data_IF_657239289585
#
_entry.id   IF_657239289585
#
_cell.length_a   1.000
_cell.length_b   1.000
_cell.length_c   1.000
_cell.angle_alpha   90.00
_cell.angle_beta   90.00
_cell.angle_gamma   90.00
#
_symmetry.space_group_name_H-M   'P 1'
#
loop_
_entity.id
_entity.type
_entity.pdbx_description
1 polymer ?
#
# COMPACT_ATOMS: atom_id res chain seq x y z
N UNK A 1 4.99 -9.01 -3.17
CA UNK A 1 5.25 -7.66 -1.89
C UNK A 1 6.53 -6.76 -2.41
N UNK A 2 6.57 -5.15 -2.76
CA UNK A 2 7.46 -4.42 -3.65
C UNK A 2 7.87 -3.42 -1.90
N UNK A 3 8.76 -2.54 -2.44
CA UNK A 3 8.77 -1.46 -1.96
C UNK A 3 7.91 -0.32 -2.46
N UNK A 4 7.80 0.86 -1.25
CA UNK A 4 7.39 1.98 -1.67
C UNK A 4 7.47 2.75 -2.66
N UNK A 5 8.98 2.56 -2.90
CA UNK A 5 9.57 3.45 -3.80
C UNK A 5 9.32 2.78 -5.15
N UNK A 6 9.54 1.66 -5.30
CA UNK A 6 9.16 1.11 -6.42
C UNK A 6 7.19 1.00 -6.67
N UNK A 7 6.38 1.35 -5.62
CA UNK A 7 5.18 1.19 -6.08
C UNK A 7 4.51 2.95 -6.61
N UNK A 8 5.65 3.93 -6.16
CA UNK A 8 4.96 5.30 -6.27
C UNK A 8 5.82 5.29 -7.60
N UNK A 9 6.87 4.45 -8.43
CA UNK A 9 6.97 4.52 -9.69
C UNK A 9 6.06 3.88 -10.60
N UNK A 10 5.18 3.53 -10.32
CA UNK A 10 4.43 2.44 -11.14
C UNK A 10 4.00 3.67 -12.37
N UNK A 11 3.80 2.61 -13.46
CA UNK A 11 3.17 3.90 -14.38
C UNK A 11 2.32 2.80 -15.14
N UNK A 12 0.95 3.57 -16.14
CA UNK A 12 -0.25 2.71 -16.48
C UNK A 12 0.41 1.85 -17.46
N UNK A 13 1.81 1.90 -18.28
CA UNK A 13 2.28 1.08 -19.29
C UNK A 13 2.75 -0.48 -18.39
N UNK A 14 3.26 -0.47 -16.88
CA UNK A 14 3.77 -1.17 -16.59
C UNK A 14 2.10 -2.19 -15.78
N UNK A 15 1.15 -1.68 -15.70
CA UNK A 15 0.06 -2.64 -15.55
C UNK A 15 -0.28 -3.26 -16.73
N UNK A 16 -0.73 -4.99 -16.72
CA UNK A 16 -1.45 -5.76 -18.09
C UNK A 16 -2.28 -6.56 -17.13
N UNK A 17 -2.84 -6.86 -17.43
CA UNK A 17 -3.81 -8.45 -17.49
C UNK A 17 -2.97 -9.92 -18.01
N UNK A 18 -3.39 -11.30 -16.97
CA UNK A 18 -2.89 -11.98 -17.28
C UNK A 18 -3.37 -13.09 -16.62
N UNK A 19 -4.50 -13.83 -17.37
CA UNK A 19 -5.12 -15.19 -16.92
C UNK A 19 -6.39 -14.06 -15.94
N UNK A 20 -6.63 -14.70 -14.82
CA UNK A 20 -6.86 -14.23 -13.77
C UNK A 20 -6.64 -12.56 -12.66
N UNK A 21 -5.57 -12.45 -12.92
CA UNK A 21 -4.52 -11.81 -12.63
C UNK A 21 -4.22 -10.45 -13.04
N UNK A 22 -4.31 -8.85 -12.23
CA UNK A 22 -3.71 -7.98 -12.76
C UNK A 22 -1.91 -7.61 -12.50
N UNK A 23 -1.50 -7.58 -13.35
CA UNK A 23 -0.18 -7.63 -13.34
C UNK A 23 0.52 -6.75 -13.14
N UNK A 24 1.71 -6.36 -12.58
CA UNK A 24 2.50 -5.02 -12.81
C UNK A 24 4.09 -5.77 -12.79
N UNK A 25 4.44 -5.03 -13.88
CA UNK A 25 6.48 -5.23 -14.37
C UNK A 25 6.92 -4.25 -14.21
N UNK A 26 7.58 -4.03 -13.08
CA UNK A 26 8.47 -3.14 -12.74
C UNK A 26 10.05 -2.99 -13.57
N UNK A 27 9.78 -1.35 -14.46
CA UNK A 27 10.67 -0.99 -15.09
C UNK A 27 12.18 -1.19 -14.97
N UNK A 28 12.08 -0.64 -13.41
CA UNK A 28 13.99 -0.97 -12.81
C UNK A 28 13.77 -2.36 -11.55
N UNK A 29 14.82 -2.55 -11.58
CA UNK A 29 14.64 -3.27 -10.72
C UNK A 29 16.12 -3.49 -9.68
N UNK A 30 16.33 -3.13 -8.69
CA UNK A 30 17.91 -2.47 -7.68
C UNK A 30 19.35 -4.35 -8.07
N UNK A 31 18.53 -5.10 -7.90
CA UNK A 31 19.37 -6.60 -8.54
C UNK A 31 19.36 -6.55 -9.76
N UNK A 32 19.24 -6.04 -11.15
CA UNK A 32 18.99 -5.88 -12.13
C UNK A 32 19.54 -4.68 -12.84
N UNK A 33 20.89 -4.38 -12.48
CA UNK A 33 21.68 -3.10 -12.97
C UNK A 33 22.12 -3.11 -14.17
N UNK A 34 22.38 -4.30 -14.97
CA UNK A 34 22.45 -4.70 -16.04
C UNK A 34 21.32 -4.75 -17.03
N UNK A 35 20.09 -5.12 -16.99
CA UNK A 35 18.47 -5.00 -17.07
C UNK A 35 18.31 -6.53 -18.07
N UNK A 36 19.62 -7.55 -17.65
CA UNK A 36 19.72 -8.77 -18.24
C UNK A 36 18.50 -9.63 -17.66
N UNK A 37 17.84 -9.50 -16.67
CA UNK A 37 17.09 -10.61 -16.04
C UNK A 37 15.35 -10.04 -16.92
N UNK A 38 15.50 -11.38 -16.75
CA UNK A 38 13.53 -11.20 -17.24
C UNK A 38 12.68 -10.74 -16.13
N UNK A 39 11.68 -9.56 -16.30
CA UNK A 39 11.15 -8.99 -15.35
C UNK A 39 9.97 -9.67 -15.31
N UNK A 40 9.81 -10.02 -13.87
CA UNK A 40 9.18 -11.40 -13.42
C UNK A 40 7.70 -10.01 -13.36
N UNK A 41 6.54 -9.95 -13.86
CA UNK A 41 5.39 -9.44 -13.12
C UNK A 41 5.15 -10.11 -11.87
N UNK A 42 4.48 -8.89 -10.97
CA UNK A 42 3.68 -9.10 -9.90
C UNK A 42 2.46 -9.47 -10.17
N UNK A 43 1.83 -10.35 -9.19
CA UNK A 43 0.35 -10.58 -9.47
C UNK A 43 -0.32 -9.54 -8.52
N UNK A 44 -1.45 -9.32 -8.70
CA UNK A 44 -2.57 -8.85 -8.29
C UNK A 44 -3.98 -9.52 -8.10
N UNK A 45 -4.43 -10.17 -7.18
CA UNK A 45 -5.45 -11.00 -7.71
C UNK A 45 -6.90 -9.86 -7.03
N UNK A 46 -7.87 -10.23 -7.53
CA UNK A 46 -9.11 -9.93 -6.99
C UNK A 46 -9.62 -10.37 -5.29
N UNK A 47 -10.32 -9.83 -4.47
CA UNK A 47 -10.64 -10.15 -3.51
C UNK A 47 -12.55 -9.98 -3.84
N UNK A 48 -13.03 -11.14 -3.95
CA UNK A 48 -14.93 -10.44 -4.36
C UNK A 48 -15.18 -10.68 -2.84
N UNK A 49 -14.90 -11.50 -2.08
CA UNK A 49 -15.27 -12.15 -1.05
C UNK A 49 -15.45 -10.66 -0.12
N UNK A 50 -14.47 -9.75 0.04
CA UNK A 50 -14.16 -8.52 1.16
C UNK A 50 -13.38 -7.38 -0.13
N UNK A 51 -14.81 -7.06 -0.84
CA UNK A 51 -14.59 -5.92 -1.64
C UNK A 51 -14.04 -4.42 -1.17
N UNK A 52 -13.72 -3.88 -0.07
CA UNK A 52 -13.57 -2.87 0.96
C UNK A 52 -12.01 -3.10 0.62
N UNK A 53 -11.05 -4.55 0.64
CA UNK A 53 -9.82 -4.54 0.91
C UNK A 53 -9.47 -5.36 -0.19
N UNK A 54 -9.91 -4.95 -1.54
CA UNK A 54 -9.94 -5.73 -3.06
C UNK A 54 -9.10 -5.10 -3.14
N UNK A 55 -7.70 -5.10 -3.93
CA UNK A 55 -6.96 -4.14 -4.51
C UNK A 55 -7.34 -3.88 -6.29
N UNK A 56 -7.84 -4.80 -6.80
CA UNK A 56 -8.25 -4.73 -8.38
C UNK A 56 -9.19 -3.36 -7.84
N UNK A 57 -10.62 -3.72 -7.20
CA UNK A 57 -11.58 -2.87 -6.96
C UNK A 57 -11.34 -1.39 -6.43
N UNK A 58 -10.43 -1.10 -6.22
CA UNK A 58 -9.74 0.19 -5.44
C UNK A 58 -9.31 0.27 -6.59
N UNK A 59 -8.41 0.18 -7.23
CA UNK A 59 -7.80 0.21 -8.24
C UNK A 59 -8.58 0.97 -9.52
N UNK A 60 -10.05 0.18 -9.95
CA UNK A 60 -10.63 0.60 -10.43
C UNK A 60 -11.74 1.99 -10.26
N UNK A 61 -12.20 2.18 -8.75
CA UNK A 61 -13.00 3.19 -8.08
C UNK A 61 -11.85 4.24 -8.08
N UNK A 62 -10.35 3.79 -8.04
CA UNK A 62 -9.59 5.22 -8.22
C UNK A 62 -9.54 5.81 -9.05
N UNK A 63 -9.34 5.14 -10.57
CA UNK A 63 -9.68 5.37 -11.71
C UNK A 63 -10.57 5.97 -12.85
N UNK A 64 -12.05 5.29 -11.75
CA UNK A 64 -13.41 5.35 -12.32
C UNK A 64 -13.55 7.65 -11.81
N UNK A 65 -13.00 7.73 -10.95
CA UNK A 65 -13.21 9.29 -9.98
C UNK A 65 -11.85 10.45 -10.20
N UNK A 66 -10.44 9.97 -10.35
CA UNK A 66 -9.37 10.55 -10.68
C UNK A 66 -9.06 10.50 -12.05
N UNK A 67 -9.43 9.76 -12.85
CA UNK A 67 -9.09 9.16 -14.46
C UNK A 67 -7.40 9.06 -14.17
N UNK A 68 -7.03 8.77 -15.57
CA UNK A 68 -5.58 8.59 -15.77
C UNK A 68 -4.79 10.04 -15.61
N UNK A 69 -3.61 9.92 -15.02
CA UNK A 69 -2.50 11.35 -15.12
C UNK A 69 -1.86 11.45 -16.77
N UNK A 70 -1.75 12.52 -16.98
CA UNK A 70 -0.94 12.34 -18.33
C UNK A 70 0.17 12.25 -18.37
N UNK A 71 0.94 12.53 -17.30
CA UNK A 71 2.63 11.60 -17.45
C UNK A 71 2.33 9.86 -16.98
N UNK A 72 1.25 9.34 -17.58
CA UNK A 72 1.36 7.84 -17.14
C UNK A 72 1.68 7.31 -15.80
N UNK A 73 1.59 8.09 -14.55
CA UNK A 73 2.25 7.76 -13.31
C UNK A 73 0.81 7.15 -12.54
N UNK A 74 0.43 5.99 -12.13
CA UNK A 74 -0.25 5.05 -11.54
C UNK A 74 -0.79 6.56 -10.39
N UNK A 75 -0.51 6.91 -9.88
CA UNK A 75 -0.54 7.90 -8.82
C UNK A 75 -0.44 9.39 -9.30
N UNK A 76 -1.25 10.80 -9.32
CA UNK A 76 -1.04 11.99 -9.95
C UNK A 76 -0.55 12.35 -9.01
N UNK A 77 0.47 13.36 -9.33
CA UNK A 77 1.20 14.67 -8.43
C UNK A 77 2.45 13.89 -7.88
N UNK A 78 3.27 14.64 -6.53
CA UNK A 78 4.52 14.08 -6.27
C UNK A 78 4.32 13.67 -4.54
N UNK A 79 5.75 12.90 -4.59
CA UNK A 79 5.99 12.88 -2.83
C UNK A 79 4.46 11.94 -2.42
N UNK A 80 4.40 11.03 -3.23
CA UNK A 80 3.00 9.76 -2.73
C UNK A 80 3.32 9.39 -1.78
N UNK A 81 4.43 8.74 -1.82
CA UNK A 81 5.06 7.89 -0.42
C UNK A 81 4.61 8.79 1.03
N UNK A 82 5.70 9.97 1.05
CA UNK A 82 5.59 10.73 1.85
C UNK A 82 3.75 11.11 2.22
N UNK A 83 3.25 11.72 1.20
CA UNK A 83 1.37 11.78 1.34
C UNK A 83 0.90 10.76 2.26
N UNK A 84 1.28 9.51 1.51
CA UNK A 84 0.61 7.89 2.27
C UNK A 84 1.04 8.30 3.24
N UNK A 85 2.23 8.32 3.83
CA UNK A 85 3.32 8.43 5.31
C UNK A 85 2.06 9.04 6.43
N UNK A 86 2.11 10.19 5.73
CA UNK A 86 1.63 11.46 6.28
C UNK A 86 0.24 11.07 7.14
N UNK A 87 -0.99 10.84 6.11
CA UNK A 87 -1.94 10.29 6.19
C UNK A 87 -2.41 8.94 6.98
N UNK A 88 -1.42 7.90 6.95
CA UNK A 88 -1.13 6.71 7.49
C UNK A 88 -0.96 7.03 9.01
N UNK A 89 -0.02 7.78 9.54
CA UNK A 89 0.31 8.64 11.36
C UNK A 89 -1.01 9.59 11.44
N UNK A 90 -1.48 9.91 10.63
CA UNK A 90 -2.58 10.81 11.54
C UNK A 90 -3.61 9.83 11.64
N UNK A 91 -4.39 8.80 11.11
CA UNK A 91 -5.24 7.71 11.21
C UNK A 91 -4.32 6.97 12.28
N UNK A 92 -3.42 6.50 12.25
CA UNK A 92 -2.87 5.66 13.31
C UNK A 92 -2.78 6.18 14.86
N UNK A 93 -2.38 7.43 14.69
CA UNK A 93 -2.63 8.40 16.23
C UNK A 93 -4.25 8.56 16.87
N UNK A 94 -4.95 8.52 16.07
CA UNK A 94 -6.46 8.37 16.76
C UNK A 94 -6.49 7.28 17.77
N UNK A 95 -7.59 7.90 18.87
CA UNK A 95 -7.34 7.31 19.78
C UNK A 95 -8.14 5.61 20.06
N UNK A 96 -9.01 5.82 18.86
CA UNK A 96 -10.04 4.49 18.51
C UNK A 96 -9.17 3.43 17.65
N UNK A 97 -7.66 4.21 16.96
CA UNK A 97 -6.68 3.27 16.31
C UNK A 97 -6.17 2.79 17.35
N UNK A 98 -5.93 3.19 18.29
CA UNK A 98 -4.62 2.90 19.01
C UNK A 98 -5.47 1.90 20.06
N UNK A 99 -6.25 1.76 20.05
CA UNK A 99 -7.23 1.23 21.01
C UNK A 99 -7.50 -0.54 20.20
N UNK A 100 -7.92 -0.31 19.09
CA UNK A 100 -7.63 -1.55 18.34
C UNK A 100 -6.56 -1.92 17.95
N UNK A 101 -5.58 -1.22 18.02
CA UNK A 101 -3.87 -1.86 17.33
C UNK A 101 -3.50 -2.53 18.59
N UNK A 102 -3.84 -2.41 20.02
CA UNK A 102 -3.72 -3.09 21.32
C UNK A 102 -4.45 -4.13 21.18
N UNK A 103 -5.46 -4.10 20.67
CA UNK A 103 -6.24 -5.22 21.42
C UNK A 103 -6.04 -6.15 19.92
N UNK A 104 -5.30 -6.08 19.02
CA UNK A 104 -4.57 -7.22 18.19
C UNK A 104 -3.32 -7.20 18.46
N UNK A 105 -2.44 -6.63 19.16
CA UNK A 105 -1.51 -6.86 20.02
C UNK A 105 -0.81 -6.27 18.69
N UNK A 106 -0.73 -5.07 17.66
CA UNK A 106 0.12 -4.76 17.25
C UNK A 106 0.71 -3.16 17.41
N UNK A 107 0.36 -2.96 19.22
CA UNK A 107 1.19 -1.63 19.57
C UNK A 107 2.17 -1.66 19.49
N UNK A 108 2.74 -0.72 18.86
CA UNK A 108 4.41 -0.47 19.62
C UNK A 108 4.68 -0.19 20.94
N UNK A 109 3.99 0.23 22.04
CA UNK A 109 3.90 0.55 23.64
C UNK A 109 3.58 -1.34 23.67
N UNK A 110 4.23 -2.42 24.79
CA UNK A 110 4.53 -3.36 24.94
C UNK A 110 3.57 -2.76 25.96
N UNK A 111 2.58 -4.18 25.91
CA UNK A 111 1.39 -4.54 27.02
C UNK A 111 1.21 -4.13 28.42
N UNK A 112 2.54 -4.55 28.81
CA UNK A 112 3.26 -4.10 30.33
C UNK A 112 3.38 -2.61 31.12
N UNK A 113 2.86 -1.91 29.99
CA UNK A 113 3.04 -0.32 30.78
C UNK A 113 1.75 -0.12 31.47
N UNK A 114 0.31 -0.47 30.92
CA UNK A 114 -0.85 -0.32 31.22
C UNK A 114 -1.02 -0.71 32.95
N UNK A 115 -0.55 -1.67 33.28
CA UNK A 115 -0.95 -2.33 34.69
C UNK A 115 0.30 -1.66 35.61
N UNK A 116 0.89 -0.35 35.24
CA UNK A 116 0.43 0.38 36.84
C UNK A 116 0.15 1.28 36.99
N UNK A 117 -0.05 2.38 36.28
CA UNK A 117 -1.37 3.31 36.79
C UNK A 117 -1.97 2.89 37.72
N UNK A 118 -3.04 1.97 37.72
CA UNK A 118 -3.74 1.36 38.37
C UNK A 118 -3.79 0.84 40.18
N UNK A 119 -2.58 1.53 40.47
CA UNK A 119 -1.89 1.11 42.16
C UNK A 119 -1.16 2.41 43.07
N UNK A 120 -1.48 3.35 42.42
CA UNK A 120 -1.47 4.90 43.21
C UNK A 120 -2.71 5.74 43.42
N UNK A 121 -3.81 5.02 44.26
CA UNK A 121 -4.71 5.67 44.95
C UNK A 121 -4.72 4.94 46.38
#
# INVERSE_FOLDING_TARGET
>A
MCRAKNAESIRNGHISWYEDSLTITFAHMKNDQDGSRPRDPRHVYSNPIMPEVCPVLGLAIYFAVLGFSPDGKLFAGENQYSRFLKVLKGILNRDVMNVTLAEVSMSATPVFSLSNESQLQ
#
